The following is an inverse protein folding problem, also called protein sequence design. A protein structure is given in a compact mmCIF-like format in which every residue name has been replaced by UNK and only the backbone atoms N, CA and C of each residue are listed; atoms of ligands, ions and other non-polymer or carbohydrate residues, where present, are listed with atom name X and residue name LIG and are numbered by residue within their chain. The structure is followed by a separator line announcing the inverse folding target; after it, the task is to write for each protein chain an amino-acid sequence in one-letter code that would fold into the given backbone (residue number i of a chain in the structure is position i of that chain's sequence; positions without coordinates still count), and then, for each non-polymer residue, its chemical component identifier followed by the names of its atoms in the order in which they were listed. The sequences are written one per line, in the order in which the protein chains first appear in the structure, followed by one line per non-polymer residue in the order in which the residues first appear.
data_IF_121839834907
#
_entry.id   IF_121839834907
#
_cell.length_a   1.000
_cell.length_b   1.000
_cell.length_c   1.000
_cell.angle_alpha   90.00
_cell.angle_beta   90.00
_cell.angle_gamma   90.00
#
_symmetry.space_group_name_H-M   'P 1'
#
loop_
_entity.id
_entity.type
_entity.pdbx_description
1 polymer ?
#
# COMPACT_ATOMS: atom_id res chain seq x y z
N UNK A 1 -21.16 -34.90 -29.47
CA UNK A 1 -20.99 -34.18 -30.00
C UNK A 1 -21.82 -32.87 -29.00
N UNK A 2 -20.67 -32.04 -28.87
CA UNK A 2 -21.39 -30.84 -28.44
C UNK A 2 -21.89 -29.74 -28.88
N UNK A 3 -23.45 -29.30 -29.60
CA UNK A 3 -23.99 -28.66 -29.69
C UNK A 3 -23.24 -27.42 -29.36
N UNK A 4 -22.30 -26.73 -30.40
CA UNK A 4 -21.80 -25.20 -30.05
C UNK A 4 -23.12 -24.34 -29.91
N UNK A 5 -23.81 -23.69 -29.14
CA UNK A 5 -24.64 -22.65 -29.08
C UNK A 5 -24.26 -21.27 -29.65
N UNK A 6 -23.58 -20.93 -30.71
CA UNK A 6 -22.88 -19.68 -30.49
C UNK A 6 -24.00 -18.43 -30.50
N UNK A 7 -25.42 -18.34 -29.98
CA UNK A 7 -26.49 -17.26 -29.83
C UNK A 7 -25.68 -17.00 -27.87
N UNK A 8 -25.87 -18.16 -27.41
CA UNK A 8 -26.00 -18.21 -26.18
C UNK A 8 -24.16 -17.84 -25.60
N UNK A 9 -22.83 -18.08 -26.01
CA UNK A 9 -21.90 -17.40 -26.02
C UNK A 9 -22.08 -15.78 -26.60
N UNK A 10 -22.38 -15.85 -28.07
CA UNK A 10 -22.68 -13.83 -27.84
C UNK A 10 -23.50 -13.13 -26.71
N UNK A 11 -24.75 -13.64 -26.20
CA UNK A 11 -25.17 -13.20 -25.34
C UNK A 11 -24.31 -13.26 -24.04
N UNK A 12 -23.87 -14.03 -23.52
CA UNK A 12 -22.78 -13.86 -22.69
C UNK A 12 -21.86 -13.19 -22.81
N UNK A 13 -20.80 -13.34 -24.00
CA UNK A 13 -20.02 -12.24 -23.97
C UNK A 13 -20.80 -10.71 -24.48
N UNK A 14 -22.07 -10.24 -24.69
CA UNK A 14 -22.54 -8.99 -25.12
C UNK A 14 -22.52 -8.95 -23.36
N UNK A 15 -22.78 -9.73 -22.44
CA UNK A 15 -23.47 -9.46 -21.11
C UNK A 15 -22.14 -8.79 -20.34
N UNK A 16 -20.75 -9.70 -20.75
CA UNK A 16 -19.86 -9.45 -20.13
C UNK A 16 -19.04 -8.49 -20.65
N UNK A 17 -19.02 -8.02 -21.51
CA UNK A 17 -18.81 -7.02 -22.55
C UNK A 17 -19.65 -5.95 -23.36
N UNK A 18 -20.42 -5.00 -22.53
CA UNK A 18 -21.23 -4.52 -22.82
C UNK A 18 -20.50 -3.01 -23.93
N UNK A 19 -21.47 -3.38 -24.74
CA UNK A 19 -21.06 -1.87 -25.82
C UNK A 19 -21.55 -0.78 -25.12
N UNK A 20 -20.59 0.37 -24.55
CA UNK A 20 -21.55 1.37 -23.59
C UNK A 20 -21.96 2.64 -24.81
N UNK A 21 -23.04 2.98 -24.29
CA UNK A 21 -24.01 4.01 -25.54
C UNK A 21 -23.33 5.41 -25.62
N UNK A 22 -22.81 5.91 -24.16
CA UNK A 22 -21.73 6.86 -24.07
C UNK A 22 -20.93 6.74 -23.08
N UNK A 23 -20.04 8.14 -23.04
CA UNK A 23 -18.58 8.30 -22.67
C UNK A 23 -19.05 7.82 -20.98
N UNK A 24 -20.06 8.25 -20.67
CA UNK A 24 -20.65 8.24 -18.76
C UNK A 24 -20.97 6.43 -18.35
N UNK A 25 -21.26 5.92 -19.50
CA UNK A 25 -21.71 4.30 -19.55
C UNK A 25 -20.15 3.75 -19.13
N UNK A 26 -19.29 3.93 -20.31
CA UNK A 26 -18.14 3.50 -20.48
C UNK A 26 -17.33 3.37 -18.89
N UNK A 27 -17.31 4.78 -18.24
CA UNK A 27 -16.55 5.10 -17.29
C UNK A 27 -16.81 4.31 -16.16
N UNK A 28 -18.40 4.26 -16.22
CA UNK A 28 -19.14 3.11 -15.18
C UNK A 28 -18.67 2.06 -15.24
N UNK A 29 -18.98 1.28 -16.47
CA UNK A 29 -18.31 -0.39 -16.74
C UNK A 29 -16.90 -0.38 -16.35
N UNK A 30 -15.85 0.68 -16.77
CA UNK A 30 -14.73 0.82 -16.48
C UNK A 30 -14.54 1.09 -15.01
N UNK A 31 -15.26 1.57 -13.62
CA UNK A 31 -15.51 1.61 -12.52
C UNK A 31 -15.16 0.37 -12.04
N UNK A 32 -16.63 -0.26 -12.26
CA UNK A 32 -17.53 -1.99 -12.03
C UNK A 32 -15.96 -2.88 -12.06
N UNK A 33 -15.20 -2.75 -13.52
CA UNK A 33 -14.20 -3.72 -13.57
C UNK A 33 -12.82 -3.49 -12.45
N UNK A 34 -12.73 -2.34 -12.49
CA UNK A 34 -12.14 -1.83 -11.48
C UNK A 34 -11.78 -2.45 -10.26
N UNK A 35 -13.23 -2.56 -9.68
CA UNK A 35 -13.40 -2.57 -8.42
C UNK A 35 -13.63 -4.41 -8.50
N UNK A 36 -14.07 -4.76 -9.38
CA UNK A 36 -14.19 -6.65 -9.33
C UNK A 36 -12.36 -6.83 -9.42
N UNK A 37 -11.57 -6.40 -10.21
CA UNK A 37 -10.28 -6.49 -10.22
C UNK A 37 -9.38 -6.48 -8.88
N UNK A 38 -9.82 -5.77 -8.15
CA UNK A 38 -9.15 -5.52 -6.65
C UNK A 38 -9.75 -6.18 -5.78
N UNK A 39 -11.02 -6.57 -5.98
CA UNK A 39 -11.44 -7.96 -5.09
C UNK A 39 -10.73 -9.30 -5.51
N UNK A 40 -10.90 -9.28 -6.80
CA UNK A 40 -9.86 -10.48 -7.23
C UNK A 40 -8.79 -10.51 -6.64
N UNK A 41 -7.50 -9.58 -7.04
CA UNK A 41 -6.31 -9.53 -6.48
C UNK A 41 -6.28 -9.70 -5.26
N UNK A 42 -7.36 -9.23 -4.00
CA UNK A 42 -7.32 -9.34 -2.83
C UNK A 42 -6.96 -10.74 -2.32
N UNK A 43 -8.14 -11.64 -3.19
CA UNK A 43 -8.01 -12.91 -3.27
C UNK A 43 -6.83 -14.01 -3.30
N UNK A 44 -6.42 -13.31 -4.47
CA UNK A 44 -5.04 -14.27 -4.96
C UNK A 44 -4.02 -13.64 -4.46
N UNK A 45 -3.79 -12.64 -3.38
CA UNK A 45 -3.38 -12.33 -2.27
C UNK A 45 -2.82 -12.84 -1.39
N UNK A 46 -3.88 -13.37 -0.84
CA UNK A 46 -4.87 -14.56 0.19
C UNK A 46 -4.06 -15.67 -0.14
N UNK A 47 -4.33 -16.42 -1.05
CA UNK A 47 -3.95 -17.38 -1.82
C UNK A 47 -2.44 -17.41 -1.95
N UNK A 48 -1.83 -16.78 -2.06
CA UNK A 48 -0.55 -16.43 -2.33
C UNK A 48 0.28 -16.81 -1.19
N UNK A 49 0.23 -15.72 -0.27
CA UNK A 49 0.63 -15.80 1.01
C UNK A 49 0.20 -17.28 1.90
N UNK A 50 -0.84 -17.98 1.46
CA UNK A 50 -1.02 -19.25 2.04
C UNK A 50 -0.12 -20.25 1.36
N UNK A 51 0.35 -20.24 0.11
CA UNK A 51 1.27 -21.30 -0.69
C UNK A 51 2.58 -20.35 -0.27
N UNK A 52 2.76 -19.49 0.29
CA UNK A 52 4.16 -18.76 1.08
C UNK A 52 4.75 -19.74 2.19
N UNK A 53 3.38 -20.03 3.13
CA UNK A 53 3.62 -20.37 4.56
C UNK A 53 3.74 -21.41 4.37
N UNK A 54 2.95 -22.46 3.30
CA UNK A 54 3.33 -23.83 2.84
C UNK A 54 4.68 -24.17 2.63
N UNK A 55 5.12 -23.58 1.35
CA UNK A 55 6.55 -23.61 0.79
C UNK A 55 6.89 -23.28 2.03
N UNK A 56 7.30 -22.65 3.00
CA UNK A 56 8.46 -22.26 4.29
C UNK A 56 8.19 -23.07 4.93
N UNK A 57 6.95 -23.86 5.71
CA UNK A 57 6.64 -25.20 6.91
C UNK A 57 7.47 -26.34 5.94
N UNK A 58 6.89 -26.62 4.44
CA UNK A 58 7.12 -27.55 3.89
C UNK A 58 8.80 -27.75 3.60
N UNK A 59 10.07 -26.18 4.02
CA UNK A 59 10.87 -26.09 3.13
C UNK A 59 11.18 -26.93 1.59
N UNK A 60 9.96 -26.42 1.14
CA UNK A 60 9.92 -26.83 -0.51
C UNK A 60 10.88 -25.96 -1.50
N UNK A 61 11.89 -26.98 -2.18
CA UNK A 61 12.93 -26.31 -3.31
C UNK A 61 12.10 -26.26 -5.00
N UNK A 62 12.48 -25.33 -5.78
CA UNK A 62 12.39 -25.25 -6.75
C UNK A 62 13.79 -25.21 -7.35
N UNK A 63 14.24 -25.91 -8.66
CA UNK A 63 15.20 -25.42 -9.69
C UNK A 63 14.87 -24.44 -10.74
N UNK A 64 13.44 -23.86 -11.09
CA UNK A 64 12.84 -22.64 -11.55
C UNK A 64 12.62 -21.76 -10.64
N UNK A 65 12.12 -21.99 -9.55
CA UNK A 65 11.76 -20.76 -8.79
C UNK A 65 12.44 -20.62 -7.67
N UNK A 66 12.68 -19.25 -7.11
CA UNK A 66 13.55 -18.65 -5.72
C UNK A 66 12.38 -18.16 -5.10
N UNK A 67 11.85 -18.23 -4.06
CA UNK A 67 11.06 -17.19 -2.77
C UNK A 67 12.00 -16.17 -2.23
N UNK A 68 11.71 -15.28 -2.26
CA UNK A 68 12.46 -13.67 -2.32
C UNK A 68 11.77 -12.86 -1.27
N UNK A 69 12.12 -12.69 -0.17
CA UNK A 69 11.37 -11.20 0.15
C UNK A 69 11.49 -9.93 0.11
N UNK A 70 11.18 -9.38 -0.71
CA UNK A 70 11.01 -7.91 -0.77
C UNK A 70 10.96 -7.05 0.43
N UNK A 71 11.89 -5.84 0.57
CA UNK A 71 12.40 -4.98 1.51
C UNK A 71 12.04 -3.84 0.49
N UNK A 72 11.04 -3.07 0.89
CA UNK A 72 10.95 -1.36 0.93
C UNK A 72 11.69 -0.16 1.66
N UNK A 73 12.32 0.14 1.07
CA UNK A 73 12.99 1.42 1.73
C UNK A 73 11.71 2.29 1.93
N UNK A 74 11.54 2.89 3.45
CA UNK A 74 10.36 3.81 3.73
C UNK A 74 11.73 5.06 4.37
N UNK A 75 11.37 6.16 4.17
CA UNK A 75 11.54 7.32 5.08
C UNK A 75 10.89 7.23 6.52
N UNK A 76 11.62 7.55 7.29
CA UNK A 76 10.73 7.82 8.58
C UNK A 76 11.85 9.19 9.12
N UNK A 77 10.76 10.05 9.51
CA UNK A 77 11.09 11.32 10.09
C UNK A 77 11.52 11.05 11.45
N UNK A 78 12.40 11.49 11.89
CA UNK A 78 12.25 11.55 13.75
C UNK A 78 11.73 12.90 14.18
N UNK A 79 10.74 12.55 13.95
CA UNK A 79 9.71 13.98 14.82
C UNK A 79 10.22 14.74 16.05
N UNK A 80 11.06 13.91 16.91
CA UNK A 80 11.43 14.56 18.28
C UNK A 80 12.47 15.23 17.47
N UNK A 81 13.69 14.79 17.08
CA UNK A 81 14.59 15.66 16.94
C UNK A 81 14.43 16.73 15.98
N UNK A 82 13.39 16.78 15.05
CA UNK A 82 13.01 18.00 13.89
C UNK A 82 11.99 18.32 15.08
N UNK A 83 11.16 18.73 15.87
CA UNK A 83 10.21 19.06 16.99
C UNK A 83 11.57 20.19 17.76
N UNK A 84 12.49 19.66 18.18
CA UNK A 84 13.63 20.33 19.02
C UNK A 84 14.55 21.12 18.59
N UNK A 85 15.22 20.54 16.94
CA UNK A 85 16.25 21.30 16.42
C UNK A 85 15.98 22.20 15.47
N UNK A 86 14.96 22.41 15.08
CA UNK A 86 13.49 23.42 13.88
C UNK A 86 12.29 23.42 13.93
N UNK A 87 11.91 24.49 15.24
CA UNK A 87 10.52 24.33 15.87
C UNK A 87 9.66 25.06 15.11
N UNK A 88 10.43 25.69 13.85
CA UNK A 88 9.56 26.80 13.35
C UNK A 88 9.50 25.89 11.84
N UNK A 89 10.35 25.27 11.51
CA UNK A 89 10.06 24.52 10.37
C UNK A 89 9.21 23.25 11.01
N UNK A 90 9.29 22.82 11.84
CA UNK A 90 8.60 21.63 11.80
C UNK A 90 6.93 21.95 12.35
N UNK A 91 6.65 23.50 12.71
CA UNK A 91 5.21 24.23 12.66
C UNK A 91 4.44 23.93 10.75
N UNK A 92 5.89 24.39 10.31
CA UNK A 92 5.31 24.25 8.97
C UNK A 92 4.68 23.19 7.93
N UNK A 93 5.58 22.23 8.31
CA UNK A 93 5.78 20.76 7.62
C UNK A 93 4.91 19.56 8.11
N UNK A 94 4.46 19.93 9.60
CA UNK A 94 3.24 18.75 10.06
C UNK A 94 1.73 18.99 9.15
N UNK A 95 1.91 17.67 8.98
CA UNK A 95 0.34 17.70 8.02
C UNK A 95 -1.16 17.37 9.07
N UNK A 96 -0.74 16.66 10.18
CA UNK A 96 -1.76 16.76 10.93
C UNK A 96 -1.19 17.21 12.50
N UNK A 97 -1.71 18.25 12.81
CA UNK A 97 -1.55 18.82 14.54
C UNK A 97 -2.15 18.13 15.50
N UNK A 98 -1.60 18.05 16.58
CA UNK A 98 -2.55 17.49 17.64
C UNK A 98 -3.78 18.25 17.82
N UNK A 99 -3.94 19.32 17.41
CA UNK A 99 -5.31 19.60 17.23
C UNK A 99 -6.30 19.43 15.91
N UNK A 100 -5.77 19.41 15.13
CA UNK A 100 -6.50 18.50 13.87
C UNK A 100 -6.65 17.30 14.09
N UNK A 101 -5.93 16.48 14.32
CA UNK A 101 -6.16 14.97 15.04
C UNK A 101 -7.42 15.27 15.84
N UNK A 102 -7.83 15.91 16.87
CA UNK A 102 -8.52 15.98 17.61
C UNK A 102 -10.34 16.24 16.61
N UNK A 103 -9.97 17.07 15.68
CA UNK A 103 -11.11 17.47 14.48
C UNK A 103 -11.21 16.21 13.81
N UNK A 104 -10.44 15.69 13.29
CA UNK A 104 -11.03 14.83 12.37
C UNK A 104 -11.35 13.41 13.30
N UNK A 105 -10.86 13.04 14.52
CA UNK A 105 -11.85 12.32 15.23
C UNK A 105 -13.15 12.54 16.10
N UNK A 106 -13.54 14.29 15.81
CA UNK A 106 -14.86 14.48 15.75
C UNK A 106 -16.01 14.08 16.71
N UNK A 107 -15.74 13.41 17.50
CA UNK A 107 -16.56 13.18 18.43
C UNK A 107 -15.46 13.02 19.97
N UNK A 108 -15.37 14.33 20.87
CA UNK A 108 -14.91 13.75 22.05
C UNK A 108 -14.86 12.49 23.02
N UNK A 109 -15.94 11.53 22.87
CA UNK A 109 -15.99 10.63 23.28
C UNK A 109 -15.25 9.77 22.69
N UNK A 110 -14.66 9.28 21.05
CA UNK A 110 -14.00 8.22 20.70
C UNK A 110 -12.30 9.52 21.06
N UNK A 111 -12.45 10.47 20.54
CA UNK A 111 -11.13 10.93 21.57
C UNK A 111 -10.17 10.33 22.46
N UNK A 112 -11.15 11.01 23.58
CA UNK A 112 -10.58 10.48 24.99
C UNK A 112 -10.95 8.91 25.02
N UNK A 113 -11.76 8.16 24.64
CA UNK A 113 -11.89 6.49 24.71
C UNK A 113 -10.00 5.81 24.03
N UNK A 114 -9.74 6.72 22.68
CA UNK A 114 -8.48 6.48 22.21
C UNK A 114 -7.79 6.97 23.16
N UNK A 115 -7.50 7.94 23.75
CA UNK A 115 -6.75 8.48 24.41
C UNK A 115 -6.67 7.28 26.02
N UNK A 116 -7.01 6.93 26.35
CA UNK A 116 -7.74 6.29 27.44
C UNK A 116 -7.09 4.60 27.31
N UNK A 117 -7.17 4.07 26.02
CA UNK A 117 -7.36 3.14 25.33
C UNK A 117 -4.77 3.36 24.75
N UNK A 118 -4.69 4.16 24.40
CA UNK A 118 -3.31 4.22 23.92
C UNK A 118 -2.47 5.34 24.88
N UNK A 119 -2.88 6.35 25.35
CA UNK A 119 -2.07 7.23 26.27
C UNK A 119 -1.75 8.42 25.87
N UNK A 120 -0.93 8.95 25.95
CA UNK A 120 -0.17 10.23 25.36
C UNK A 120 0.47 9.75 24.32
N UNK A 121 1.01 8.58 23.93
CA UNK A 121 1.11 8.24 22.05
C UNK A 121 0.34 8.36 21.06
N UNK A 122 -0.69 9.69 21.50
CA UNK A 122 -1.33 10.32 20.18
C UNK A 122 -0.53 11.27 20.07
N UNK A 123 0.78 12.00 20.19
CA UNK A 123 1.80 12.95 20.14
C UNK A 123 2.73 12.15 19.46
N UNK A 124 2.87 10.46 19.22
CA UNK A 124 3.60 10.13 18.51
C UNK A 124 2.89 10.01 16.83
N UNK A 125 1.85 10.86 16.45
CA UNK A 125 1.33 10.63 15.48
C UNK A 125 1.09 11.70 14.48
N UNK A 126 2.24 12.67 15.14
CA UNK A 126 2.43 13.92 14.08
C UNK A 126 2.75 13.32 12.63
N UNK A 127 2.28 13.21 11.73
CA UNK A 127 2.65 13.02 10.36
C UNK A 127 3.41 14.32 9.77
N UNK A 128 4.40 14.16 9.55
CA UNK A 128 5.48 15.44 8.69
C UNK A 128 5.77 14.94 7.20
N UNK A 129 4.99 15.63 6.16
CA UNK A 129 5.26 16.26 4.73
C UNK A 129 6.51 15.39 4.29
N UNK A 130 7.10 14.35 4.26
CA UNK A 130 8.30 14.02 3.42
C UNK A 130 8.88 15.41 2.31
N UNK A 131 7.64 15.30 1.67
CA UNK A 131 8.28 15.58 0.42
C UNK A 131 8.49 17.60 0.60
N UNK A 132 7.75 17.55 1.34
CA UNK A 132 7.95 18.91 1.84
C UNK A 132 9.64 20.10 2.60
N UNK A 133 9.77 18.70 3.45
CA UNK A 133 10.72 18.86 4.39
C UNK A 133 11.96 18.70 3.11
N UNK A 134 11.92 17.89 2.40
CA UNK A 134 12.85 17.88 1.13
C UNK A 134 12.97 19.38 -0.21
N UNK A 135 12.45 19.62 0.49
CA UNK A 135 12.14 21.08 -0.49
C UNK A 135 12.56 22.12 0.42
N UNK A 136 12.54 21.97 1.70
CA UNK A 136 13.05 22.81 2.27
C UNK A 136 14.50 23.15 2.95
N UNK A 137 15.18 21.55 3.15
CA UNK A 137 16.43 21.23 3.46
C UNK A 137 17.62 20.84 2.60
N UNK A 138 18.31 21.27 3.03
CA UNK A 138 20.01 20.46 2.32
C UNK A 138 20.16 19.15 2.57
N UNK A 139 20.22 18.29 1.78
CA UNK A 139 20.39 16.79 2.37
C UNK A 139 21.09 16.62 3.33
N UNK A 140 22.45 17.65 3.57
CA UNK A 140 23.22 16.95 4.85
C UNK A 140 22.50 17.81 6.02
N UNK A 141 21.77 18.48 6.28
CA UNK A 141 20.63 18.78 7.67
C UNK A 141 19.50 18.08 7.50
N UNK A 142 18.54 17.22 6.24
CA UNK A 142 17.78 16.44 6.20
C UNK A 142 18.20 14.84 7.39
N UNK A 143 19.54 14.58 6.91
CA UNK A 143 19.74 13.08 7.25
C UNK A 143 20.22 13.36 8.52
N UNK A 144 20.38 14.43 9.59
CA UNK A 144 20.22 14.09 10.76
C UNK A 144 18.39 14.20 11.45
N UNK A 145 17.37 14.57 10.95
CA UNK A 145 16.07 14.49 10.90
C UNK A 145 15.63 13.12 10.49
N UNK A 146 15.77 12.50 9.43
CA UNK A 146 15.40 11.57 8.24
C UNK A 146 16.29 10.32 8.60
N UNK A 147 15.73 8.91 8.41
CA UNK A 147 16.78 7.97 8.61
C UNK A 147 15.46 7.20 7.39
N UNK A 148 16.43 6.54 6.32
CA UNK A 148 15.86 5.19 5.76
C UNK A 148 15.80 4.07 5.97
N UNK A 149 14.19 3.84 6.78
CA UNK A 149 14.27 2.47 7.47
C UNK A 149 13.78 1.18 6.11
N UNK A 150 14.56 0.12 6.18
CA UNK A 150 13.97 -0.86 5.31
C UNK A 150 12.96 -2.00 5.83
N UNK A 151 11.87 -2.16 5.18
CA UNK A 151 10.34 -2.59 5.85
C UNK A 151 10.40 -3.91 4.98
N UNK A 152 9.78 -4.79 5.71
CA UNK A 152 9.43 -5.98 4.72
C UNK A 152 8.45 -5.56 4.08
N UNK A 153 8.22 -6.01 2.42
CA UNK A 153 7.22 -5.66 2.11
C UNK A 153 6.29 -6.83 1.92
N UNK A 154 6.68 -7.76 2.15
CA UNK A 154 6.09 -9.34 1.80
C UNK A 154 7.40 -10.22 0.65
N UNK A 155 6.56 -11.50 0.39
CA UNK A 155 7.28 -12.17 -0.50
C UNK A 155 6.96 -12.24 -1.84
N UNK A 156 7.89 -12.49 -2.57
CA UNK A 156 7.85 -12.59 -4.98
C UNK A 156 8.30 -13.96 -5.13
N UNK A 157 8.25 -14.84 -5.93
CA UNK A 157 8.08 -15.47 -6.75
C UNK A 157 9.01 -14.80 -7.89
N UNK A 158 10.22 -15.55 -7.96
CA UNK A 158 11.29 -15.27 -8.80
C UNK A 158 11.86 -16.55 -9.82
N UNK A 159 11.65 -16.18 -11.40
CA UNK A 159 12.45 -17.49 -11.78
C UNK A 159 13.70 -17.54 -11.52
N UNK A 160 14.32 -18.63 -11.87
CA UNK A 160 16.07 -18.70 -11.42
C UNK A 160 16.45 -18.33 -13.08
N UNK A 161 17.11 -17.25 -13.11
CA UNK A 161 18.06 -17.29 -14.48
C UNK A 161 18.76 -18.02 -15.13
N UNK A 162 18.54 -19.11 -15.80
CA UNK A 162 19.41 -19.76 -16.28
C UNK A 162 20.14 -19.10 -17.18
N UNK A 163 21.61 -18.49 -16.79
CA UNK A 163 22.55 -18.12 -18.48
C UNK A 163 22.45 -19.02 -18.99
N UNK A 164 21.81 -18.41 -20.16
CA UNK A 164 22.37 -19.82 -21.82
C UNK A 164 24.07 -19.55 -21.73
N UNK A 165 24.37 -21.16 -21.20
CA UNK A 165 25.72 -21.30 -21.57
C UNK A 165 25.61 -21.23 -23.83
N UNK A 166 26.42 -20.23 -23.54
CA UNK A 166 26.80 -20.03 -25.53
C UNK A 166 27.87 -21.05 -25.66
#
# INVERSE_FOLDING_TARGET
MTIFNADEIRAALETAFPVPMDEYEDAFYCQLMAGSLNDLAKVYKRRFNETVDEIKAGGLLSEDFVLVQEESRRKEVDIKALRNGLPDLFQEVVHVTTSDAAKLLSNRFIYEAVKKKIGDRITDYDAVNVDDLEARLPEPELSEYMKIITIPKGYVVKRVSQRRRN
#
